data_IF_254809986871
#
_entry.id   IF_254809986871
#
_cell.length_a   1.000
_cell.length_b   1.000
_cell.length_c   1.000
_cell.angle_alpha   90.00
_cell.angle_beta   90.00
_cell.angle_gamma   90.00
#
_symmetry.space_group_name_H-M   'P 1'
#
loop_
_entity.id
_entity.type
_entity.pdbx_description
1 polymer ?
#
# COMPACT_ATOMS: atom_id res chain seq x y z
N UNK A 1 40.29 -4.74 -7.11
CA UNK A 1 38.78 -3.96 -7.37
C UNK A 1 37.70 -4.71 -6.00
N UNK A 2 38.04 -4.13 -5.14
CA UNK A 2 36.66 -4.01 -4.19
C UNK A 2 35.62 -4.10 -4.70
N UNK A 3 34.51 -4.29 -4.92
CA UNK A 3 32.92 -3.94 -5.10
C UNK A 3 32.05 -3.62 -3.61
N UNK A 4 32.57 -2.52 -3.46
CA UNK A 4 31.05 -2.45 -2.26
C UNK A 4 29.86 -2.72 -2.75
N UNK A 5 29.67 -3.36 -1.56
CA UNK A 5 28.24 -3.48 -1.42
C UNK A 5 27.90 -2.35 -0.87
N UNK A 6 26.74 -1.71 -1.47
CA UNK A 6 26.22 -0.39 -1.05
C UNK A 6 25.01 -1.30 -0.44
N UNK A 7 25.08 -0.95 0.56
CA UNK A 7 23.47 -1.52 1.50
C UNK A 7 22.39 -0.64 1.53
N UNK A 8 21.87 -0.31 0.13
CA UNK A 8 20.74 0.33 -0.67
C UNK A 8 20.07 0.28 0.07
N UNK A 9 18.86 0.81 0.40
CA UNK A 9 17.45 0.71 0.90
C UNK A 9 17.10 0.42 -1.11
N UNK A 10 16.10 -0.54 -1.34
CA UNK A 10 15.66 -0.16 -2.55
C UNK A 10 15.30 0.92 -3.27
N UNK A 11 15.61 1.17 -4.43
CA UNK A 11 15.39 2.64 -4.96
C UNK A 11 13.64 2.38 -5.33
N UNK A 12 12.84 3.04 -5.42
CA UNK A 12 11.23 3.26 -5.23
C UNK A 12 10.67 2.58 -6.80
N UNK A 13 11.31 3.03 -7.63
CA UNK A 13 11.14 2.38 -8.80
C UNK A 13 11.52 0.48 -9.02
N UNK A 14 12.16 0.21 -8.20
CA UNK A 14 13.11 -1.59 -7.66
C UNK A 14 11.66 -1.80 -7.15
N UNK A 15 11.22 -1.40 -6.00
CA UNK A 15 9.86 -1.79 -5.42
C UNK A 15 8.62 -1.43 -6.11
N UNK A 16 8.28 -0.23 -7.03
CA UNK A 16 7.01 -1.20 -7.79
C UNK A 16 7.52 -1.90 -8.76
N UNK A 17 8.47 -2.10 -9.30
CA UNK A 17 8.58 -3.36 -9.90
C UNK A 17 7.84 -4.78 -9.47
N UNK A 18 8.39 -4.50 -8.62
CA UNK A 18 7.84 -5.62 -7.76
C UNK A 18 5.82 -6.00 -7.43
N UNK A 19 5.51 -4.78 -7.79
CA UNK A 19 3.47 -4.65 -7.57
C UNK A 19 3.06 -6.02 -8.15
N UNK A 20 2.28 -6.22 -7.45
CA UNK A 20 1.19 -7.38 -8.54
C UNK A 20 0.12 -7.50 -7.42
N UNK A 21 -0.80 -6.98 -7.98
CA UNK A 21 -2.14 -6.83 -7.56
C UNK A 21 -2.54 -8.31 -7.96
N UNK A 22 -3.13 -9.11 -7.30
CA UNK A 22 -3.67 -10.76 -7.53
C UNK A 22 -5.43 -10.37 -7.21
N UNK A 23 -5.52 -9.70 -6.83
CA UNK A 23 -7.48 -9.76 -6.66
C UNK A 23 -8.08 -8.31 -6.26
N UNK A 24 -9.05 -7.73 -7.28
CA UNK A 24 -9.57 -6.46 -6.63
C UNK A 24 -11.25 -7.53 -6.88
N UNK A 25 -11.92 -6.66 -5.82
CA UNK A 25 -13.16 -7.18 -5.57
C UNK A 25 -13.82 -5.51 -4.84
N UNK A 26 -14.33 -5.73 -5.98
CA UNK A 26 -15.53 -4.21 -5.67
C UNK A 26 -16.65 -4.65 -4.66
N UNK A 27 -16.90 -3.90 -3.92
CA UNK A 27 -17.67 -3.96 -2.25
C UNK A 27 -19.51 -3.92 -3.24
N UNK A 28 -20.39 -4.63 -2.55
CA UNK A 28 -21.44 -4.45 -2.82
C UNK A 28 -22.56 -3.53 -2.58
N UNK A 29 -22.25 -3.16 -1.07
CA UNK A 29 -23.12 -2.57 -0.01
C UNK A 29 -22.71 -0.79 -0.12
N UNK A 30 -21.02 -0.41 -0.27
CA UNK A 30 -20.97 0.63 0.71
C UNK A 30 -19.88 1.54 -0.31
N UNK A 31 -19.65 1.13 -2.08
CA UNK A 31 -18.77 1.55 -2.80
C UNK A 31 -17.31 1.09 -2.43
N UNK A 32 -16.74 1.42 -3.54
CA UNK A 32 -15.18 1.14 -3.50
C UNK A 32 -14.62 -0.07 -4.15
N UNK A 33 -13.89 -1.04 -3.99
CA UNK A 33 -12.66 -1.79 -4.06
C UNK A 33 -11.78 -2.69 -3.24
N UNK A 34 -11.77 -3.49 -2.73
CA UNK A 34 -10.93 -4.55 -2.07
C UNK A 34 -9.71 -4.83 -2.92
N UNK A 35 -8.76 -4.03 -2.94
CA UNK A 35 -7.24 -4.35 -3.45
C UNK A 35 -5.96 -5.24 -2.80
N UNK A 36 -5.98 -6.76 -2.85
CA UNK A 36 -4.94 -7.30 -2.71
C UNK A 36 -4.12 -7.75 -3.32
N UNK A 37 -2.54 -7.47 -3.44
CA UNK A 37 -1.56 -7.70 -3.58
C UNK A 37 -0.49 -8.04 -3.07
N UNK A 38 0.88 -7.61 -3.88
CA UNK A 38 2.08 -8.16 -2.61
C UNK A 38 3.41 -6.66 -3.55
N UNK A 39 4.00 -6.28 -2.80
CA UNK A 39 4.79 -5.45 -2.93
C UNK A 39 6.15 -5.67 -2.08
N UNK A 40 7.31 -5.81 -2.78
CA UNK A 40 8.77 -5.74 -1.90
C UNK A 40 8.43 -7.19 -0.47
N UNK A 41 8.53 -7.86 -0.97
CA UNK A 41 8.26 -9.24 0.13
C UNK A 41 7.39 -8.96 0.94
N UNK A 42 6.39 -8.13 1.11
CA UNK A 42 4.70 -7.57 1.87
C UNK A 42 3.65 -8.29 0.93
N UNK A 43 2.80 -8.59 1.64
CA UNK A 43 1.23 -8.09 1.32
C UNK A 43 0.68 -7.12 1.74
N UNK A 44 -0.22 -6.72 0.65
CA UNK A 44 -1.01 -5.78 1.13
C UNK A 44 -2.58 -5.90 0.68
N UNK A 45 -3.60 -5.65 2.13
CA UNK A 45 -5.01 -5.65 1.44
C UNK A 45 -5.43 -3.95 2.02
N UNK A 46 -5.93 -3.32 0.68
CA UNK A 46 -6.46 -2.01 0.62
C UNK A 46 -7.78 -1.90 0.41
N UNK A 47 -8.51 -1.02 0.88
CA UNK A 47 -10.00 -0.57 0.56
C UNK A 47 -9.59 1.13 -0.13
N UNK A 48 -10.39 0.74 -1.29
CA UNK A 48 -9.78 2.13 -2.17
C UNK A 48 -10.92 2.40 -2.87
N UNK A 49 -11.34 4.21 -3.39
CA UNK A 49 -12.43 4.62 -3.73
C UNK A 49 -12.40 5.15 -4.92
N UNK A 50 -13.20 5.51 -5.36
CA UNK A 50 -13.33 5.98 -6.97
C UNK A 50 -12.98 7.65 -7.14
N UNK A 51 -13.63 8.32 -5.48
CA UNK A 51 -13.52 9.67 -5.01
C UNK A 51 -13.10 10.07 -3.63
N UNK A 52 -12.29 11.04 -3.66
CA UNK A 52 -11.77 11.18 -2.06
C UNK A 52 -13.06 10.86 -0.91
N UNK A 53 -12.70 10.55 0.34
CA UNK A 53 -13.67 10.52 1.86
C UNK A 53 -13.92 12.27 1.43
N UNK A 54 -15.35 12.32 2.34
CA UNK A 54 -15.72 13.45 2.75
C UNK A 54 -14.96 13.87 3.62
N UNK A 55 -14.65 13.36 4.74
CA UNK A 55 -13.63 13.20 5.94
C UNK A 55 -12.24 12.77 5.50
N UNK A 56 -11.71 14.10 5.21
CA UNK A 56 -9.85 13.77 5.19
C UNK A 56 -9.53 12.96 6.08
N UNK A 57 -9.82 12.39 7.89
CA UNK A 57 -9.14 11.68 8.73
C UNK A 57 -9.57 10.13 8.19
N UNK A 58 -10.06 10.06 7.34
CA UNK A 58 -10.89 8.69 7.01
C UNK A 58 -9.91 8.18 5.43
N UNK A 59 -9.53 9.17 5.17
CA UNK A 59 -7.95 8.95 3.91
C UNK A 59 -7.11 8.84 4.58
N UNK A 60 -5.82 8.15 3.73
CA UNK A 60 -4.35 7.76 3.89
C UNK A 60 -4.35 9.29 3.40
N UNK A 61 -3.70 9.91 3.69
CA UNK A 61 -3.65 11.44 3.09
C UNK A 61 -4.28 11.75 2.05
N UNK A 62 -3.98 11.90 0.52
CA UNK A 62 -4.98 12.21 -0.68
C UNK A 62 -5.10 10.93 -1.72
N UNK A 63 -4.75 9.80 -1.16
CA UNK A 63 -5.25 8.89 -2.04
C UNK A 63 -6.01 7.69 -2.16
N UNK A 64 -7.19 8.20 -2.23
CA UNK A 64 -8.43 7.98 -1.87
C UNK A 64 -8.39 6.06 -0.91
N UNK A 65 -7.34 5.91 -0.58
CA UNK A 65 -7.49 4.54 0.66
C UNK A 65 -8.00 4.98 2.00
N UNK A 66 -8.93 3.87 2.44
CA UNK A 66 -9.25 4.23 3.71
C UNK A 66 -9.35 3.44 4.53
N UNK A 67 -8.60 1.93 4.21
CA UNK A 67 -8.14 1.23 4.65
C UNK A 67 -6.67 0.30 4.14
N UNK A 68 -5.69 0.70 4.98
CA UNK A 68 -4.22 -0.04 4.38
C UNK A 68 -3.80 -1.17 5.67
N UNK A 69 -3.89 -2.34 5.06
CA UNK A 69 -3.05 -4.00 5.95
C UNK A 69 -1.69 -4.21 4.98
N UNK A 70 -0.71 -3.84 5.84
CA UNK A 70 0.87 -4.44 5.21
C UNK A 70 0.87 -5.08 6.33
N UNK A 71 1.56 -6.60 5.63
CA UNK A 71 2.25 -7.66 6.59
C UNK A 71 3.49 -7.99 5.49
N UNK A 72 4.66 -8.36 6.15
CA UNK A 72 5.81 -8.91 6.13
C UNK A 72 4.99 -10.40 5.42
N UNK A 73 5.66 -10.86 4.44
CA UNK A 73 5.57 -12.16 4.27
C UNK A 73 6.53 -13.37 4.76
N UNK A 74 7.53 -13.08 5.24
CA UNK A 74 8.86 -13.84 5.96
C UNK A 74 8.53 -13.99 7.59
N UNK A 75 8.42 -12.80 8.00
CA UNK A 75 7.84 -12.89 9.36
C UNK A 75 6.71 -12.85 9.82
N UNK A 76 5.41 -12.82 8.73
CA UNK A 76 3.87 -13.04 9.14
C UNK A 76 3.73 -11.95 9.78
N UNK A 77 4.43 -10.71 10.39
CA UNK A 77 4.62 -9.41 10.99
C UNK A 77 3.43 -8.60 10.38
N UNK A 78 2.03 -7.66 11.15
CA UNK A 78 2.12 -6.28 10.57
C UNK A 78 3.53 -5.31 10.40
N UNK A 79 3.24 -4.84 9.13
CA UNK A 79 4.07 -3.81 8.99
C UNK A 79 3.69 -2.47 9.10
N UNK A 80 2.48 -2.41 8.86
CA UNK A 80 1.88 -1.24 8.70
C UNK A 80 -0.09 -1.37 8.51
N UNK A 81 -0.85 -0.84 9.68
CA UNK A 81 -2.42 -1.07 9.44
C UNK A 81 -2.84 0.56 9.93
N UNK A 82 -3.23 0.93 8.48
CA UNK A 82 -4.50 1.73 8.64
C UNK A 82 -5.62 1.65 8.32
N UNK A 83 -6.91 1.58 9.58
CA UNK A 83 -8.28 1.89 9.15
C UNK A 83 -8.96 3.65 9.93
N UNK A 84 -9.07 4.26 8.48
CA UNK A 84 -9.44 5.26 8.84
C UNK A 84 -8.65 5.96 10.32
N UNK A 85 -7.47 6.21 10.51
CA UNK A 85 -6.62 6.11 11.30
C UNK A 85 -5.41 5.39 11.35
N UNK A 86 -4.54 5.72 11.70
CA UNK A 86 -2.95 4.54 12.29
C UNK A 86 -3.60 3.76 13.42
N UNK A 87 -3.51 2.89 13.23
CA UNK A 87 -3.29 1.38 14.09
C UNK A 87 -2.09 1.70 14.45
N UNK A 88 -1.07 1.47 13.79
CA UNK A 88 0.18 0.62 13.32
C UNK A 88 0.74 1.57 12.27
N UNK A 89 1.72 2.44 12.47
CA UNK A 89 2.26 3.21 11.59
C UNK A 89 3.70 2.37 10.71
N UNK A 90 4.51 2.76 9.60
CA UNK A 90 5.15 1.58 8.99
C UNK A 90 5.88 1.96 9.85
N UNK A 91 6.63 0.53 10.28
CA UNK A 91 7.67 -0.69 11.13
C UNK A 91 8.82 -0.33 10.61
N UNK A 92 9.34 -0.13 9.48
CA UNK A 92 10.84 0.06 8.54
C UNK A 92 10.75 0.85 7.69
N UNK A 93 11.68 1.72 7.52
CA UNK A 93 11.82 2.39 5.89
C UNK A 93 11.20 1.74 4.80
N UNK A 94 11.44 0.54 4.76
CA UNK A 94 10.46 -0.20 3.10
C UNK A 94 9.32 -0.37 3.21
N UNK A 95 8.85 -0.32 4.65
CA UNK A 95 7.41 -0.42 4.69
C UNK A 95 6.86 1.12 4.47
N UNK A 96 7.22 1.57 4.79
CA UNK A 96 6.85 3.66 4.85
C UNK A 96 6.77 3.74 2.89
N UNK A 97 8.04 3.21 2.24
CA UNK A 97 7.71 3.76 0.98
C UNK A 97 6.92 2.76 0.34
N UNK A 98 6.77 1.77 1.11
CA UNK A 98 5.43 0.96 0.17
C UNK A 98 4.16 1.42 0.45
N UNK A 99 3.98 2.04 1.86
CA UNK A 99 2.72 2.84 1.66
C UNK A 99 2.80 4.07 1.46
N UNK A 100 3.52 4.77 0.61
CA UNK A 100 3.92 6.01 -0.18
C UNK A 100 3.82 5.39 -1.27
N UNK A 101 4.12 4.70 -1.95
CA UNK A 101 3.99 3.65 -3.37
C UNK A 101 2.18 3.66 -3.54
N UNK A 102 2.28 2.95 -2.64
CA UNK A 102 0.60 2.23 -2.53
C UNK A 102 -0.76 3.71 -2.43
N UNK A 103 -0.32 4.66 -1.73
CA UNK A 103 -0.97 6.21 -1.41
C UNK A 103 -0.78 6.89 -2.94
N UNK A 104 0.12 7.18 -3.49
CA UNK A 104 0.55 7.67 -4.88
C UNK A 104 -0.36 7.42 -5.88
N UNK A 105 -0.54 5.86 -5.80
CA UNK A 105 -1.32 5.43 -7.68
C UNK A 105 -2.12 4.26 -7.38
N UNK A 106 -2.31 3.81 -6.12
CA UNK A 106 -3.51 2.41 -5.75
C UNK A 106 -4.94 2.96 -6.79
N UNK A 107 -5.18 4.05 -6.18
CA UNK A 107 -6.81 4.34 -6.66
C UNK A 107 -6.43 4.52 -8.12
N UNK A 108 -5.79 5.42 -8.86
CA UNK A 108 -5.73 5.20 -10.51
C UNK A 108 -5.31 4.05 -11.12
N UNK A 109 -4.93 3.43 -10.68
CA UNK A 109 -4.43 2.08 -10.98
C UNK A 109 -6.05 1.06 -11.16
N UNK A 110 -6.68 1.40 -10.25
CA UNK A 110 -8.10 0.62 -10.35
C UNK A 110 -9.25 1.42 -11.29
N UNK A 111 -8.78 2.78 -11.06
CA UNK A 111 -10.23 3.41 -11.65
C UNK A 111 -9.70 4.40 -12.42
N UNK A 112 -8.73 5.14 -12.52
CA UNK A 112 -8.26 5.58 -13.73
C UNK A 112 -8.39 5.18 -15.19
N UNK A 113 -9.10 5.57 -16.19
CA UNK A 113 -9.35 4.77 -17.77
C UNK A 113 -8.02 5.46 -18.60
#
# INVERSE_FOLDING_TARGET
MTTNHTNQTPDASEILETLRVTKVQRRTSCGGSWVVGTIAGHRFDALVFPEHAESPDFELGDSRISKLWLKHLDTQTTAANFDRGWDIRPTTPLAATIVDLLAAGLAEHVFGN
#
